data_IF_657579587345
#
_entry.id   IF_657579587345
#
_cell.length_a   1.000
_cell.length_b   1.000
_cell.length_c   1.000
_cell.angle_alpha   90.00
_cell.angle_beta   90.00
_cell.angle_gamma   90.00
#
_symmetry.space_group_name_H-M   'P 1'
#
loop_
_entity.id
_entity.type
_entity.pdbx_description
1 polymer ?
#
# COMPACT_ATOMS: atom_id res chain seq x y z
N UNK A 1 27.76 -20.63 37.17
CA UNK A 1 26.86 -20.72 36.36
C UNK A 1 25.37 -20.46 36.54
N UNK A 2 25.41 -18.76 37.45
CA UNK A 2 24.33 -18.07 37.45
C UNK A 2 23.96 -17.35 35.41
N UNK A 3 25.14 -17.04 34.92
CA UNK A 3 25.51 -16.61 33.90
C UNK A 3 25.35 -17.23 32.49
N UNK A 4 25.28 -18.33 32.72
CA UNK A 4 24.58 -19.38 31.54
C UNK A 4 22.96 -19.55 31.38
N UNK A 5 22.67 -19.60 32.73
CA UNK A 5 20.85 -19.70 32.86
C UNK A 5 20.44 -18.57 32.18
N UNK A 6 20.92 -17.51 32.29
CA UNK A 6 20.58 -15.79 31.78
C UNK A 6 20.48 -15.85 29.91
N UNK A 7 21.69 -16.41 29.38
CA UNK A 7 21.49 -16.40 27.88
C UNK A 7 20.78 -18.14 27.54
N UNK A 8 20.81 -18.90 28.17
CA UNK A 8 19.81 -19.84 27.26
C UNK A 8 18.14 -19.22 27.75
N UNK A 9 17.71 -18.58 28.56
CA UNK A 9 16.52 -17.57 28.79
C UNK A 9 15.79 -16.81 27.48
N UNK A 10 17.17 -15.58 27.18
CA UNK A 10 17.42 -14.66 25.81
C UNK A 10 16.95 -15.53 24.66
N UNK A 11 17.94 -17.05 24.80
CA UNK A 11 18.25 -17.37 22.94
C UNK A 11 16.68 -17.90 22.97
N UNK A 12 16.11 -18.66 23.99
CA UNK A 12 14.33 -18.94 23.97
C UNK A 12 13.76 -18.33 23.57
N UNK A 13 13.86 -17.38 24.12
CA UNK A 13 13.29 -16.07 24.01
C UNK A 13 12.84 -15.30 22.38
N UNK A 14 14.24 -15.27 22.22
CA UNK A 14 14.45 -14.68 20.87
C UNK A 14 13.98 -15.48 19.81
N UNK A 15 14.16 -16.98 20.20
CA UNK A 15 13.91 -17.99 19.20
C UNK A 15 12.00 -17.90 19.11
N UNK A 16 11.58 -18.25 20.40
CA UNK A 16 9.89 -17.54 20.31
C UNK A 16 9.45 -16.73 19.71
N UNK A 17 10.03 -15.75 19.89
CA UNK A 17 9.52 -13.75 18.78
C UNK A 17 9.70 -14.46 17.37
N UNK A 18 10.80 -15.02 17.40
CA UNK A 18 11.05 -15.18 15.44
C UNK A 18 9.83 -16.14 15.03
N UNK A 19 9.69 -16.99 15.74
CA UNK A 19 8.55 -18.17 15.84
C UNK A 19 7.23 -17.23 15.56
N UNK A 20 6.79 -16.73 16.43
CA UNK A 20 5.66 -15.91 16.16
C UNK A 20 5.03 -15.26 15.15
N UNK A 21 6.60 -14.44 14.57
CA UNK A 21 6.46 -13.77 13.69
C UNK A 21 6.19 -14.45 12.34
N UNK A 22 6.78 -15.95 12.61
CA UNK A 22 6.22 -16.68 11.19
C UNK A 22 4.96 -17.22 11.33
N UNK A 23 4.45 -17.54 12.48
CA UNK A 23 3.17 -17.77 12.33
C UNK A 23 2.05 -16.86 12.36
N UNK A 24 2.20 -15.31 12.50
CA UNK A 24 1.68 -14.44 12.38
C UNK A 24 1.97 -13.97 10.47
N UNK A 25 2.68 -13.93 10.35
CA UNK A 25 2.92 -14.40 8.70
C UNK A 25 2.31 -15.20 8.04
N UNK A 26 2.05 -16.47 8.56
CA UNK A 26 1.35 -17.64 7.62
C UNK A 26 0.05 -17.57 8.00
N UNK A 27 -0.51 -17.24 9.26
CA UNK A 27 -1.91 -16.26 9.35
C UNK A 27 -2.13 -15.37 8.46
N UNK A 28 -1.46 -14.17 8.38
CA UNK A 28 -2.09 -13.55 7.40
C UNK A 28 -2.20 -13.62 5.85
N UNK A 29 -1.25 -14.76 5.76
CA UNK A 29 -1.68 -15.12 4.11
C UNK A 29 -2.78 -15.98 4.25
N UNK A 30 -3.24 -17.14 5.16
CA UNK A 30 -4.11 -17.70 5.03
C UNK A 30 -5.80 -16.92 5.11
N UNK A 31 -5.62 -15.52 5.84
CA UNK A 31 -6.62 -14.73 5.79
C UNK A 31 -7.09 -14.41 4.35
N UNK A 32 -5.80 -14.00 3.59
CA UNK A 32 -6.17 -13.18 2.05
C UNK A 32 -5.01 -14.12 0.98
N UNK A 33 -5.53 -15.74 0.67
CA UNK A 33 -4.49 -16.80 -0.40
C UNK A 33 -4.95 -16.04 -1.59
N UNK A 34 -5.82 -15.07 -1.81
CA UNK A 34 -5.78 -14.23 -3.10
C UNK A 34 -4.52 -13.12 -3.03
N UNK A 35 -4.65 -12.61 -2.31
CA UNK A 35 -3.38 -11.56 -2.70
C UNK A 35 -1.82 -12.59 -2.48
N UNK A 36 -1.51 -13.45 -1.78
CA UNK A 36 -0.73 -13.99 -1.65
C UNK A 36 -0.59 -14.61 -3.18
N UNK A 37 -1.26 -15.27 -3.88
CA UNK A 37 -1.59 -15.59 -4.65
C UNK A 37 -0.70 -14.36 -5.89
N UNK A 38 -1.26 -13.40 -5.87
CA UNK A 38 -0.87 -12.20 -6.76
C UNK A 38 0.15 -11.83 -6.87
N UNK A 39 0.73 -11.78 -5.07
CA UNK A 39 2.28 -11.40 -5.01
C UNK A 39 3.17 -12.73 -5.79
N UNK A 40 3.05 -13.74 -5.70
CA UNK A 40 3.58 -14.73 -6.13
C UNK A 40 3.58 -14.47 -7.77
N UNK A 41 2.30 -14.71 -8.90
CA UNK A 41 2.38 -14.73 -9.82
C UNK A 41 3.22 -13.41 -10.02
N UNK A 42 3.47 -12.50 -9.27
CA UNK A 42 4.09 -10.95 -9.76
C UNK A 42 5.43 -11.26 -10.07
N UNK A 43 6.08 -12.29 -9.65
CA UNK A 43 7.46 -12.91 -9.74
C UNK A 43 7.65 -13.44 -10.87
N UNK A 44 6.73 -13.98 -11.67
CA UNK A 44 6.79 -14.41 -13.39
C UNK A 44 7.57 -15.57 -13.48
N UNK A 45 7.99 -16.10 -12.13
CA UNK A 45 8.66 -17.37 -12.40
C UNK A 45 8.61 -18.82 -12.48
N UNK A 46 7.03 -18.91 -11.80
CA UNK A 46 6.53 -19.99 -11.16
C UNK A 46 5.32 -20.13 -12.23
N UNK A 47 5.48 -21.57 -12.71
CA UNK A 47 3.93 -22.11 -13.19
C UNK A 47 2.52 -21.89 -12.85
N UNK A 48 1.32 -21.84 -13.44
CA UNK A 48 0.26 -22.21 -12.46
C UNK A 48 -0.39 -23.03 -11.48
N UNK A 49 0.05 -24.62 -12.45
CA UNK A 49 0.49 -25.49 -10.87
C UNK A 49 1.28 -25.18 -9.43
N UNK A 50 2.58 -24.58 -9.76
CA UNK A 50 3.06 -24.84 -8.66
C UNK A 50 3.14 -23.27 -7.72
N UNK A 51 2.38 -22.30 -8.56
CA UNK A 51 1.64 -21.30 -7.85
C UNK A 51 0.86 -21.80 -6.80
N UNK A 52 -0.23 -22.69 -7.47
CA UNK A 52 -1.43 -23.26 -6.88
C UNK A 52 -1.02 -23.91 -5.24
N UNK A 53 0.64 -24.52 -5.65
CA UNK A 53 1.00 -25.61 -4.71
C UNK A 53 1.34 -24.63 -3.29
N UNK A 54 1.80 -23.52 -3.91
CA UNK A 54 2.71 -23.00 -2.86
C UNK A 54 1.48 -22.11 -2.05
N UNK A 55 0.20 -21.48 -3.06
CA UNK A 55 -0.32 -20.92 -2.07
C UNK A 55 -0.89 -21.81 -0.98
N UNK A 56 -1.21 -22.69 -1.14
CA UNK A 56 -1.71 -23.76 -0.01
C UNK A 56 -0.53 -24.20 0.94
N UNK A 57 0.18 -24.42 0.42
CA UNK A 57 1.31 -25.57 1.13
C UNK A 57 2.21 -24.36 1.91
N UNK A 58 2.62 -22.94 1.74
CA UNK A 58 3.70 -21.98 2.45
C UNK A 58 3.27 -22.19 3.83
N UNK A 59 1.85 -21.37 3.57
CA UNK A 59 1.03 -20.56 4.93
C UNK A 59 0.66 -21.84 5.74
N UNK A 60 0.42 -22.85 5.59
CA UNK A 60 0.05 -24.65 6.03
C UNK A 60 0.96 -24.72 6.64
N UNK A 61 2.70 -24.75 6.04
CA UNK A 61 3.50 -25.05 6.41
C UNK A 61 4.02 -24.06 7.95
N UNK A 62 4.04 -22.84 7.94
CA UNK A 62 3.97 -21.53 8.28
C UNK A 62 3.53 -21.48 9.51
N UNK A 63 1.95 -21.43 9.62
CA UNK A 63 0.65 -21.79 10.68
C UNK A 63 1.25 -23.20 11.21
N UNK A 64 1.14 -24.46 10.41
CA UNK A 64 1.20 -25.53 10.82
C UNK A 64 2.68 -25.78 12.35
N UNK A 65 3.92 -25.70 11.44
CA UNK A 65 5.06 -25.72 12.10
C UNK A 65 5.43 -24.83 13.38
N UNK A 66 5.27 -23.30 13.38
CA UNK A 66 4.69 -22.56 14.68
C UNK A 66 3.54 -22.72 15.35
N UNK A 67 3.03 -22.88 15.43
CA UNK A 67 2.04 -23.75 16.38
C UNK A 67 2.67 -24.94 17.18
N UNK A 68 3.24 -25.83 16.37
CA UNK A 68 3.72 -27.34 17.00
C UNK A 68 5.02 -26.23 18.31
N UNK A 69 5.66 -25.46 17.44
CA UNK A 69 6.72 -25.40 18.36
C UNK A 69 6.29 -24.61 19.55
N UNK A 70 5.08 -23.63 19.51
CA UNK A 70 4.43 -22.96 20.43
C UNK A 70 3.68 -23.82 21.48
N UNK A 71 2.99 -24.85 21.17
CA UNK A 71 2.52 -26.24 21.96
C UNK A 71 3.93 -26.67 22.66
N UNK A 72 5.31 -26.88 22.40
CA UNK A 72 5.89 -27.31 22.51
C UNK A 72 6.50 -28.70 22.34
N UNK A 73 5.92 -29.25 21.38
CA UNK A 73 6.23 -30.81 20.68
C UNK A 73 7.19 -30.33 19.45
N UNK A 74 8.32 -31.21 19.42
CA UNK A 74 9.22 -31.69 18.26
C UNK A 74 9.94 -29.88 18.33
N UNK A 75 10.14 -29.28 19.52
CA UNK A 75 11.29 -27.88 19.51
C UNK A 75 12.22 -27.92 18.11
N UNK A 76 13.24 -28.71 18.50
CA UNK A 76 14.61 -28.69 17.70
C UNK A 76 14.57 -28.84 16.05
N UNK A 77 13.73 -30.10 15.96
CA UNK A 77 13.04 -30.75 14.75
C UNK A 77 11.94 -29.36 13.96
N UNK A 78 11.32 -28.66 14.81
CA UNK A 78 10.40 -27.56 13.55
C UNK A 78 11.66 -26.47 13.53
N UNK A 79 12.32 -25.90 14.48
CA UNK A 79 13.33 -25.13 14.67
C UNK A 79 13.79 -25.10 12.83
N UNK A 80 14.71 -26.61 12.59
CA UNK A 80 15.33 -26.53 11.64
C UNK A 80 14.21 -26.46 9.60
N UNK A 81 12.93 -27.27 10.66
CA UNK A 81 12.63 -26.56 9.51
C UNK A 81 12.38 -25.61 9.04
N UNK A 82 11.88 -24.40 10.03
CA UNK A 82 11.95 -23.25 9.84
C UNK A 82 13.27 -22.34 9.26
N UNK A 83 14.05 -22.86 9.95
CA UNK A 83 15.52 -22.24 9.32
C UNK A 83 15.67 -22.75 7.99
N UNK A 84 15.28 -24.37 7.74
CA UNK A 84 15.49 -24.38 6.07
C UNK A 84 14.50 -23.82 5.27
N UNK A 85 13.43 -23.55 5.84
CA UNK A 85 12.41 -22.52 4.65
C UNK A 85 13.00 -21.16 4.85
N UNK A 86 13.18 -20.81 6.12
CA UNK A 86 13.47 -19.31 5.71
C UNK A 86 14.85 -19.13 4.42
N UNK A 87 15.81 -19.88 4.64
CA UNK A 87 16.92 -20.55 3.76
C UNK A 87 16.52 -20.70 2.28
N UNK A 88 15.51 -21.22 2.27
CA UNK A 88 15.04 -21.53 0.80
C UNK A 88 14.70 -20.41 0.22
N UNK A 89 14.00 -19.55 1.09
CA UNK A 89 13.07 -18.59 0.69
C UNK A 89 14.42 -17.51 0.30
N UNK A 90 15.14 -16.91 0.99
CA UNK A 90 16.24 -15.90 0.98
C UNK A 90 16.86 -16.62 -0.33
N UNK A 91 17.47 -17.80 -0.59
CA UNK A 91 17.93 -18.18 -1.69
C UNK A 91 17.26 -18.10 -3.24
N UNK A 92 16.09 -18.21 -3.10
CA UNK A 92 14.78 -18.11 -4.05
C UNK A 92 14.87 -15.95 -4.13
N UNK A 93 14.56 -15.70 -3.15
CA UNK A 93 15.07 -13.92 -3.26
C UNK A 93 16.15 -13.44 -4.10
N UNK A 94 16.87 -14.34 -3.26
CA UNK A 94 18.42 -13.47 -3.88
C UNK A 94 18.60 -14.12 -5.34
N UNK A 95 18.49 -15.51 -6.09
CA UNK A 95 18.20 -15.93 -7.26
C UNK A 95 17.35 -14.82 -8.33
N UNK A 96 16.23 -14.32 -7.60
CA UNK A 96 15.25 -13.70 -8.74
C UNK A 96 16.30 -12.31 -8.52
N UNK A 97 16.76 -11.80 -7.98
CA UNK A 97 17.53 -10.39 -8.03
C UNK A 97 18.27 -10.37 -8.95
N UNK A 98 19.36 -11.63 -8.82
CA UNK A 98 20.64 -12.19 -10.04
C UNK A 98 20.23 -12.16 -11.04
N UNK A 99 19.18 -12.84 -11.38
CA UNK A 99 18.96 -12.99 -13.35
C UNK A 99 17.23 -12.58 -13.50
N UNK A 100 16.82 -11.88 -12.67
CA UNK A 100 15.87 -11.37 -13.20
C UNK A 100 15.66 -9.71 -12.65
N UNK A 101 14.63 -8.43 -13.29
CA UNK A 101 14.24 -7.51 -12.60
C UNK A 101 13.10 -7.64 -11.11
N UNK A 102 13.75 -7.20 -10.06
CA UNK A 102 13.17 -7.61 -8.74
C UNK A 102 11.60 -6.84 -8.69
N UNK A 103 10.63 -7.98 -8.37
CA UNK A 103 9.70 -6.69 -8.35
C UNK A 103 9.46 -5.67 -6.78
N UNK A 104 8.99 -4.45 -7.16
CA UNK A 104 9.09 -3.51 -6.33
C UNK A 104 8.50 -3.95 -4.74
N UNK A 105 8.15 -5.10 -4.30
CA UNK A 105 7.39 -5.29 -3.36
C UNK A 105 7.74 -6.99 -2.96
N UNK A 106 8.44 -7.42 -1.98
CA UNK A 106 8.68 -8.58 -2.00
C UNK A 106 7.49 -10.00 -1.05
N UNK A 107 6.59 -8.67 -0.84
CA UNK A 107 4.92 -9.44 -0.07
C UNK A 107 4.83 -10.96 0.83
N UNK A 108 6.44 -10.81 1.26
CA UNK A 108 6.03 -11.65 1.76
C UNK A 108 5.32 -12.03 3.55
N UNK A 109 5.37 -10.80 3.99
CA UNK A 109 3.92 -10.55 5.08
C UNK A 109 2.71 -10.47 5.23
N UNK A 110 2.17 -10.76 3.58
CA UNK A 110 1.08 -10.75 3.05
C UNK A 110 0.06 -8.84 3.34
N UNK A 111 -1.07 -9.16 4.18
CA UNK A 111 -1.73 -7.83 4.32
C UNK A 111 -0.94 -7.48 5.64
N UNK A 112 0.07 -8.35 6.70
CA UNK A 112 0.73 -7.59 7.42
C UNK A 112 1.51 -6.38 7.26
N UNK A 113 2.25 -7.03 6.11
CA UNK A 113 3.19 -6.03 5.77
C UNK A 113 2.93 -4.38 4.87
N UNK A 114 1.56 -4.90 4.63
CA UNK A 114 1.17 -3.25 3.96
C UNK A 114 0.30 -2.49 5.30
N UNK A 115 0.03 -3.37 6.25
CA UNK A 115 -0.33 -2.90 7.23
C UNK A 115 0.39 -2.11 8.42
N UNK A 116 1.70 -2.31 8.43
CA UNK A 116 2.56 -1.90 9.42
C UNK A 116 3.52 -0.70 8.59
N UNK A 117 3.47 -0.56 7.64
CA UNK A 117 4.43 0.15 6.61
C UNK A 117 5.88 -0.31 6.64
N UNK A 118 6.61 -1.76 7.05
CA UNK A 118 7.38 -2.24 6.94
C UNK A 118 7.81 -2.41 5.17
N UNK A 119 9.27 -1.62 5.58
CA UNK A 119 10.07 -1.60 3.92
C UNK A 119 10.04 -2.73 3.74
N UNK A 120 9.17 -2.64 2.12
CA UNK A 120 8.90 -3.90 1.46
C UNK A 120 10.33 -4.44 0.41
N UNK A 121 11.28 -3.61 0.15
CA UNK A 121 12.36 -3.46 -1.04
C UNK A 121 13.26 -4.49 -0.43
N UNK A 122 13.79 -5.02 -1.95
CA UNK A 122 14.97 -6.16 -1.40
C UNK A 122 15.56 -6.19 -0.21
N UNK A 123 16.57 -4.86 0.31
CA UNK A 123 17.56 -4.67 1.11
C UNK A 123 16.62 -4.85 2.47
N UNK A 124 15.83 -4.38 2.87
CA UNK A 124 14.90 -4.74 3.99
C UNK A 124 14.66 -6.20 4.23
N UNK A 125 13.77 -7.13 3.27
CA UNK A 125 13.92 -8.45 3.03
C UNK A 125 14.86 -9.27 3.11
N UNK A 126 15.96 -8.83 2.96
CA UNK A 126 16.86 -9.55 3.62
C UNK A 126 17.61 -9.65 4.67
N UNK A 127 17.88 -8.08 5.15
CA UNK A 127 17.57 -7.97 6.67
C UNK A 127 16.98 -8.74 7.81
N UNK A 128 15.71 -8.66 7.25
CA UNK A 128 14.74 -9.19 7.80
C UNK A 128 15.28 -10.88 8.11
N UNK A 129 14.97 -11.48 7.04
CA UNK A 129 15.63 -12.94 6.74
C UNK A 129 16.72 -13.26 7.54
N UNK A 130 17.76 -12.43 7.84
CA UNK A 130 18.80 -12.59 8.29
C UNK A 130 18.68 -12.46 9.76
N UNK A 131 17.67 -11.73 10.36
CA UNK A 131 17.42 -11.37 11.86
C UNK A 131 16.60 -12.70 12.49
N UNK A 132 16.16 -13.14 11.35
CA UNK A 132 14.71 -14.79 11.60
C UNK A 132 15.87 -15.31 12.05
N UNK A 133 16.96 -15.76 10.91
CA UNK A 133 17.86 -16.94 10.51
C UNK A 133 18.82 -16.70 12.45
N UNK A 134 19.22 -15.65 12.47
CA UNK A 134 20.09 -15.72 13.62
C UNK A 134 18.78 -15.59 15.08
N UNK A 135 17.90 -15.76 15.19
CA UNK A 135 17.36 -15.68 16.43
C UNK A 135 16.66 -16.95 16.38
N UNK A 136 16.35 -17.94 15.05
CA UNK A 136 16.14 -19.16 14.98
C UNK A 136 17.86 -19.68 15.48
N UNK A 137 18.81 -19.47 15.05
CA UNK A 137 19.95 -20.61 14.81
C UNK A 137 20.83 -20.43 16.52
N UNK A 138 20.23 -19.42 17.34
CA UNK A 138 20.76 -18.94 18.93
C UNK A 138 19.68 -20.10 19.14
N UNK A 139 18.36 -19.77 19.15
CA UNK A 139 17.87 -21.04 19.74
C UNK A 139 18.40 -22.65 19.65
N UNK A 140 19.26 -22.97 18.56
CA UNK A 140 19.25 -24.49 18.04
C UNK A 140 20.95 -24.47 19.22
N UNK A 141 21.84 -23.74 19.33
CA UNK A 141 22.97 -23.59 19.76
C UNK A 141 23.06 -23.62 21.32
N UNK A 142 21.71 -23.18 21.94
CA UNK A 142 21.89 -23.65 23.33
C UNK A 142 20.82 -25.09 23.64
N UNK A 143 21.95 -25.50 24.10
CA UNK A 143 21.63 -27.29 24.37
C UNK A 143 20.72 -26.95 25.46
N UNK A 144 19.98 -27.80 25.03
CA UNK A 144 18.38 -28.52 26.03
C UNK A 144 19.34 -28.89 27.32
N UNK A 145 19.46 -29.04 28.21
CA UNK A 145 20.00 -29.53 29.11
C UNK A 145 19.09 -30.25 30.45
N UNK A 146 17.56 -30.35 29.83
CA UNK A 146 16.75 -31.33 30.03
C UNK A 146 17.39 -32.67 29.87
N UNK A 147 18.64 -33.16 30.05
CA UNK A 147 18.96 -34.50 30.12
C UNK A 147 19.15 -34.91 31.49
N UNK A 148 17.80 -35.49 32.41
CA UNK A 148 17.30 -35.96 33.03
C UNK A 148 18.87 -36.78 33.73
N UNK A 149 19.70 -36.85 34.77
CA UNK A 149 20.35 -37.91 35.03
C UNK A 149 20.06 -39.22 35.24
N UNK A 150 19.97 -39.71 33.90
CA UNK A 150 19.61 -41.47 34.79
C UNK A 150 20.62 -41.90 35.32
N UNK A 151 20.51 -42.77 36.41
CA UNK A 151 21.33 -43.45 37.10
C UNK A 151 20.99 -42.60 38.42
N UNK A 152 20.21 -43.06 39.51
CA UNK A 152 20.11 -42.81 40.93
C UNK A 152 21.02 -44.68 41.03
N UNK A 153 22.49 -44.72 40.82
CA UNK A 153 22.72 -45.44 42.00
C UNK A 153 22.39 -45.73 43.47
N UNK A 154 21.32 -46.24 43.87
CA UNK A 154 21.32 -46.86 45.29
C UNK A 154 22.35 -47.31 45.81
N UNK A 155 23.52 -46.62 46.37
CA UNK A 155 24.49 -47.09 47.37
C UNK A 155 23.92 -46.80 48.96
N UNK A 156 23.36 -48.18 49.22
CA UNK A 156 23.32 -48.47 50.63
C UNK A 156 24.12 -48.52 51.13
N UNK A 157 24.88 -47.24 52.06
CA UNK A 157 25.59 -47.17 53.25
C UNK A 157 24.52 -46.42 54.08
N UNK A 158 25.16 -47.40 55.96
CA UNK A 158 24.37 -46.88 56.77
C UNK A 158 24.74 -45.82 57.25
N UNK A 159 23.25 -44.93 58.08
CA UNK A 159 23.23 -44.14 58.84
C UNK A 159 23.18 -42.91 58.66
N UNK A 160 21.94 -41.85 59.24
CA UNK A 160 21.64 -40.94 59.28
C UNK A 160 20.64 -40.09 57.99
N UNK A 161 19.46 -40.13 58.31
CA UNK A 161 18.00 -39.47 57.98
C UNK A 161 17.99 -38.05 58.67
N UNK A 162 18.99 -37.09 57.56
CA UNK A 162 18.82 -35.74 58.60
C UNK A 162 17.83 -35.52 57.38
N UNK A 163 16.48 -35.11 57.67
CA UNK A 163 15.59 -34.22 57.04
C UNK A 163 15.47 -33.30 57.30
N UNK A 164 16.25 -32.32 56.01
CA UNK A 164 16.19 -31.08 56.15
C UNK A 164 15.23 -30.42 55.67
N UNK A 165 14.05 -29.87 55.99
CA UNK A 165 12.60 -29.35 55.72
C UNK A 165 13.06 -27.44 55.26
N UNK A 166 13.93 -27.14 54.26
CA UNK A 166 14.21 -25.77 53.72
C UNK A 166 13.05 -25.47 53.51
N UNK A 167 12.56 -24.54 53.66
CA UNK A 167 11.45 -24.13 53.06
C UNK A 167 11.32 -23.30 51.52
N UNK A 168 10.35 -23.39 50.89
CA UNK A 168 10.00 -22.99 49.48
C UNK A 168 7.96 -21.94 49.69
N UNK A 169 8.32 -20.96 50.55
CA UNK A 169 7.47 -19.77 49.72
C UNK A 169 8.00 -18.85 49.58
N UNK A 170 7.90 -19.08 48.02
CA UNK A 170 7.66 -18.29 47.05
C UNK A 170 6.22 -17.74 46.60
N UNK A 171 5.72 -17.64 47.27
CA UNK A 171 4.74 -17.19 46.32
C UNK A 171 4.20 -16.54 45.37
N UNK A 172 4.85 -16.39 44.65
CA UNK A 172 4.46 -15.99 43.14
C UNK A 172 3.78 -16.57 42.40
N UNK A 173 2.11 -16.12 42.89
CA UNK A 173 1.31 -16.55 42.11
C UNK A 173 1.13 -16.94 40.30
N UNK A 174 1.78 -17.92 39.92
CA UNK A 174 1.76 -17.95 38.64
C UNK A 174 0.67 -18.44 37.84
N UNK A 175 0.38 -17.58 36.76
CA UNK A 175 -0.70 -17.89 35.75
C UNK A 175 -0.75 -19.08 35.68
N UNK A 176 -1.89 -19.73 35.40
CA UNK A 176 -2.41 -20.79 35.08
C UNK A 176 -2.12 -21.32 33.52
N UNK A 177 -1.82 -21.74 33.01
CA UNK A 177 -2.15 -22.61 31.31
C UNK A 177 -3.35 -21.94 30.72
N UNK A 178 -4.69 -22.63 32.28
CA UNK A 178 -5.83 -22.34 31.40
C UNK A 178 -6.06 -20.54 31.27
N UNK A 179 -5.65 -19.91 32.00
CA UNK A 179 -5.88 -18.67 32.20
C UNK A 179 -5.28 -18.23 30.89
N UNK A 180 -3.63 -18.40 31.02
CA UNK A 180 -3.02 -17.83 29.52
C UNK A 180 -3.87 -18.53 28.37
N UNK A 181 -4.58 -19.31 28.14
CA UNK A 181 -5.17 -19.75 27.22
C UNK A 181 -6.55 -19.35 27.28
N UNK A 182 -7.62 -19.09 27.96
CA UNK A 182 -8.40 -18.51 27.76
C UNK A 182 -8.42 -16.83 27.41
N UNK A 183 -7.38 -16.11 27.93
CA UNK A 183 -7.13 -14.63 27.65
C UNK A 183 -6.66 -14.75 26.36
N UNK A 184 -5.67 -15.46 25.86
CA UNK A 184 -5.61 -15.24 24.30
C UNK A 184 -6.57 -15.76 23.15
N UNK A 185 -7.23 -16.78 23.54
CA UNK A 185 -8.52 -17.08 23.42
C UNK A 185 -9.78 -15.74 22.99
N UNK A 186 -9.78 -15.18 24.24
CA UNK A 186 -11.13 -14.34 24.52
C UNK A 186 -10.18 -12.79 23.37
N UNK A 187 -8.96 -12.53 23.58
CA UNK A 187 -8.37 -11.49 22.88
C UNK A 187 -8.25 -11.73 21.42
N UNK A 188 -8.07 -13.25 21.05
CA UNK A 188 -8.69 -13.95 19.39
C UNK A 188 -9.89 -13.31 19.04
N UNK A 189 -10.48 -13.30 19.70
CA UNK A 189 -12.09 -13.25 19.74
C UNK A 189 -12.58 -11.88 19.61
N UNK A 190 -11.99 -11.44 20.38
CA UNK A 190 -12.38 -9.60 20.14
C UNK A 190 -11.47 -9.07 18.76
N UNK A 191 -10.13 -9.50 18.42
CA UNK A 191 -9.75 -8.86 17.49
C UNK A 191 -10.45 -9.66 15.95
N UNK A 192 -10.84 -10.86 16.09
CA UNK A 192 -11.81 -11.09 14.72
C UNK A 192 -13.04 -10.09 15.00
N UNK A 193 -13.34 -9.84 15.84
CA UNK A 193 -14.72 -9.37 15.96
C UNK A 193 -14.77 -7.37 15.86
N UNK A 194 -12.97 -7.16 15.88
CA UNK A 194 -12.86 -5.88 15.62
C UNK A 194 -12.76 -5.36 14.24
N UNK A 195 -11.95 -6.39 13.74
CA UNK A 195 -11.32 -6.46 12.73
C UNK A 195 -12.32 -5.59 11.05
N UNK A 196 -13.56 -5.77 11.20
CA UNK A 196 -14.10 -5.33 10.17
C UNK A 196 -14.50 -4.26 10.68
N UNK A 197 -15.10 -3.84 12.06
CA UNK A 197 -15.30 -2.71 12.21
C UNK A 197 -13.64 -0.92 12.06
N UNK A 198 -13.30 -1.61 12.29
CA UNK A 198 -11.54 -1.01 11.57
C UNK A 198 -11.64 -0.81 10.38
N UNK A 199 -11.70 -1.53 9.40
CA UNK A 199 -11.62 -1.26 7.95
C UNK A 199 -12.45 0.41 7.62
N UNK A 200 -13.54 0.09 8.08
CA UNK A 200 -14.24 1.04 7.69
C UNK A 200 -13.96 2.71 8.37
N UNK A 201 -13.28 2.67 9.92
CA UNK A 201 -13.13 3.96 10.32
C UNK A 201 -11.86 4.18 9.57
N UNK A 202 -10.65 3.39 9.08
CA UNK A 202 -9.61 4.01 8.03
C UNK A 202 -10.01 4.15 6.82
N UNK A 203 -10.97 3.74 6.50
CA UNK A 203 -11.85 4.37 4.87
C UNK A 203 -12.07 5.61 4.90
N UNK A 204 -12.93 5.85 6.18
CA UNK A 204 -13.73 7.65 6.56
C UNK A 204 -12.13 8.10 6.27
N UNK A 205 -11.32 7.64 7.58
CA UNK A 205 -9.91 8.56 7.22
C UNK A 205 -9.27 9.10 6.30
N UNK A 206 -8.85 7.44 5.13
CA UNK A 206 -8.55 8.09 3.87
C UNK A 206 -8.85 9.01 3.19
N UNK A 207 -10.59 8.98 3.23
CA UNK A 207 -11.34 9.66 2.09
C UNK A 207 -10.95 11.05 2.82
N UNK A 208 -11.30 11.71 4.76
CA UNK A 208 -10.76 12.74 4.80
C UNK A 208 -9.53 13.30 4.47
N UNK A 209 -8.94 12.32 4.41
CA UNK A 209 -7.43 12.99 4.09
C UNK A 209 -7.57 13.71 2.64
N UNK A 210 -7.69 12.41 1.98
CA UNK A 210 -7.96 13.16 0.31
C UNK A 210 -8.49 14.18 0.32
N UNK A 211 -10.11 14.59 0.92
CA UNK A 211 -10.73 15.37 0.72
C UNK A 211 -10.08 17.12 1.21
N UNK A 212 -8.99 16.44 2.43
CA UNK A 212 -7.94 17.27 2.29
C UNK A 212 -7.45 18.08 1.86
N UNK A 213 -6.79 16.91 1.04
CA UNK A 213 -5.59 16.94 -0.10
C UNK A 213 -6.48 17.72 -0.96
N UNK A 214 -7.64 17.38 -1.48
CA UNK A 214 -8.14 18.14 -2.92
C UNK A 214 -8.20 19.91 -2.29
N UNK A 215 -8.86 20.07 -1.28
CA UNK A 215 -8.80 21.11 -0.92
C UNK A 215 -7.87 22.32 -1.20
N UNK A 216 -6.29 21.25 -0.57
CA UNK A 216 -5.07 22.19 0.09
C UNK A 216 -4.76 22.61 -1.81
N UNK A 217 -4.69 21.56 -2.71
CA UNK A 217 -4.81 21.82 -4.08
C UNK A 217 -5.66 22.83 -4.96
N UNK A 218 -6.72 22.91 -4.63
CA UNK A 218 -7.52 23.70 -4.89
C UNK A 218 -7.12 25.34 -4.63
N UNK A 219 -7.13 25.42 -3.53
CA UNK A 219 -6.20 26.46 -2.57
C UNK A 219 -5.23 26.98 -3.39
N UNK A 220 -4.09 25.98 -4.11
CA UNK A 220 -2.73 26.19 -4.55
C UNK A 220 -3.06 26.51 -5.65
N UNK A 221 -3.87 26.60 -6.83
CA UNK A 221 -4.83 26.36 -8.21
C UNK A 221 -5.16 28.13 -8.13
N UNK A 222 -5.74 28.13 -7.13
CA UNK A 222 -6.38 29.64 -7.03
C UNK A 222 -5.06 31.01 -6.59
N UNK A 223 -4.09 30.42 -5.64
CA UNK A 223 -2.71 31.17 -5.70
C UNK A 223 -2.12 31.37 -7.22
N UNK A 224 -2.07 30.13 -7.40
CA UNK A 224 -1.58 30.03 -8.98
C UNK A 224 -2.60 31.02 -9.90
N UNK A 225 -3.34 31.35 -9.87
CA UNK A 225 -4.43 31.80 -10.66
C UNK A 225 -4.11 33.21 -10.58
N UNK A 226 -3.95 33.58 -8.86
CA UNK A 226 -3.73 35.17 -8.65
C UNK A 226 -2.48 35.60 -9.26
N UNK A 227 -1.34 34.52 -8.99
CA UNK A 227 -0.02 34.81 -9.71
C UNK A 227 0.14 35.21 -10.81
N UNK A 228 -0.83 34.66 -11.86
CA UNK A 228 -0.58 34.50 -13.65
C UNK A 228 -1.59 35.09 -13.76
N UNK A 229 -2.27 36.02 -13.86
CA UNK A 229 -3.36 37.00 -14.16
C UNK A 229 -4.82 36.40 -14.36
N UNK A 230 -5.31 35.40 -13.51
CA UNK A 230 -6.12 34.28 -13.41
C UNK A 230 -6.50 33.12 -14.87
N UNK A 231 -4.76 33.04 -14.83
CA UNK A 231 -4.65 31.82 -15.65
C UNK A 231 -4.86 30.46 -14.49
N UNK A 232 -5.52 29.54 -14.98
CA UNK A 232 -5.10 28.22 -14.33
C UNK A 232 -3.94 27.55 -15.07
N UNK A 233 -3.12 26.67 -14.48
CA UNK A 233 -2.17 25.93 -15.07
C UNK A 233 -1.87 25.70 -15.92
N UNK A 234 -1.25 26.15 -16.80
CA UNK A 234 -0.90 25.09 -18.29
C UNK A 234 0.39 25.73 -18.33
N UNK A 235 1.38 24.52 -18.75
CA UNK A 235 2.83 24.70 -18.78
C UNK A 235 3.34 24.86 -19.97
N UNK A 236 2.57 24.72 -21.03
CA UNK A 236 3.40 24.31 -22.25
C UNK A 236 2.92 25.63 -23.48
N UNK A 237 4.17 25.93 -23.97
CA UNK A 237 3.26 26.61 -25.28
C UNK A 237 2.37 25.87 -26.15
N UNK A 238 1.41 25.79 -26.52
CA UNK A 238 0.61 24.91 -27.85
C UNK A 238 1.40 24.73 -29.36
N UNK A 239 2.37 25.30 -29.50
CA UNK A 239 2.89 25.59 -30.86
C UNK A 239 4.57 25.10 -30.79
N UNK A 240 4.87 24.27 -29.54
CA UNK A 240 5.84 23.60 -29.37
C UNK A 240 6.13 22.52 -29.99
N UNK A 241 7.04 21.68 -30.83
CA UNK A 241 7.67 20.45 -30.93
C UNK A 241 7.46 19.36 -29.65
N UNK A 242 7.96 19.90 -28.55
CA UNK A 242 8.34 18.73 -27.75
C UNK A 242 7.56 19.71 -26.12
N UNK A 243 6.97 18.63 -25.61
CA UNK A 243 6.36 19.40 -24.43
C UNK A 243 7.27 18.72 -23.27
N UNK A 244 7.85 19.47 -22.00
CA UNK A 244 8.98 18.91 -20.72
C UNK A 244 8.55 19.98 -19.73
N UNK A 245 8.09 19.04 -18.93
CA UNK A 245 8.25 19.17 -17.50
C UNK A 245 8.70 19.80 -16.83
N UNK A 246 9.05 20.87 -16.16
CA UNK A 246 10.45 21.25 -15.25
C UNK A 246 10.22 21.21 -13.98
N UNK A 247 11.20 21.10 -13.09
CA UNK A 247 11.61 21.46 -12.02
C UNK A 247 13.14 21.61 -12.00
N UNK A 248 13.49 22.69 -12.16
CA UNK A 248 15.00 23.19 -12.41
C UNK A 248 15.67 23.32 -10.88
N UNK A 249 15.17 23.48 -9.54
CA UNK A 249 15.52 23.40 -8.37
C UNK A 249 15.67 21.99 -8.13
N UNK A 250 15.82 20.92 -8.63
CA UNK A 250 16.02 19.72 -8.62
C UNK A 250 16.62 18.98 -9.65
N UNK A 251 17.14 19.61 -10.80
CA UNK A 251 17.30 19.56 -11.77
C UNK A 251 16.77 17.81 -12.66
N UNK A 252 15.40 18.44 -12.63
CA UNK A 252 13.91 17.68 -13.27
C UNK A 252 13.88 17.87 -14.77
N UNK A 253 14.17 16.98 -15.60
CA UNK A 253 12.85 17.24 -16.58
C UNK A 253 12.59 16.20 -17.74
N UNK A 254 11.19 16.29 -17.64
CA UNK A 254 10.42 15.05 -18.05
C UNK A 254 9.83 15.54 -19.46
N UNK A 255 9.91 14.49 -20.60
CA UNK A 255 9.11 14.78 -21.75
C UNK A 255 7.69 14.17 -21.36
N UNK A 256 6.94 14.69 -21.52
CA UNK A 256 5.30 14.47 -21.54
C UNK A 256 4.67 15.33 -22.82
N UNK A 257 3.36 14.43 -22.65
CA UNK A 257 2.48 14.89 -24.12
C UNK A 257 1.11 16.10 -23.04
N UNK A 258 1.05 16.94 -24.44
CA UNK A 258 -0.05 18.00 -24.10
C UNK A 258 -0.79 18.18 -22.95
N UNK A 259 -1.83 17.02 -23.00
CA UNK A 259 -2.56 16.84 -21.92
C UNK A 259 -2.47 15.82 -21.39
N UNK A 260 -1.28 14.94 -20.95
CA UNK A 260 -1.31 14.25 -20.00
C UNK A 260 -0.79 14.93 -19.07
N UNK A 261 -0.19 16.66 -18.84
CA UNK A 261 0.16 17.03 -17.81
C UNK A 261 -1.28 17.36 -16.77
N UNK A 262 -1.84 17.17 -17.02
CA UNK A 262 -3.71 16.74 -16.39
C UNK A 262 -3.07 15.52 -15.31
N UNK A 263 -1.85 14.60 -14.87
CA UNK A 263 -1.33 13.53 -14.32
C UNK A 263 -0.58 14.04 -13.33
N UNK A 264 0.78 14.98 -14.28
CA UNK A 264 1.86 15.21 -13.84
C UNK A 264 2.10 17.03 -13.17
N UNK A 265 0.91 17.42 -13.75
CA UNK A 265 1.18 18.82 -12.75
C UNK A 265 1.81 19.06 -11.87
N UNK A 266 2.15 18.54 -10.64
CA UNK A 266 2.42 18.86 -9.80
C UNK A 266 3.97 19.11 -9.71
N UNK A 267 4.33 18.19 -10.88
CA UNK A 267 5.84 18.87 -11.41
C UNK A 267 6.33 20.22 -11.83
N UNK A 268 5.48 20.62 -12.60
CA UNK A 268 5.06 22.14 -13.33
C UNK A 268 5.29 23.10 -11.51
N UNK A 269 4.15 22.26 -10.72
CA UNK A 269 4.09 23.45 -9.49
C UNK A 269 4.98 23.36 -8.58
N UNK A 270 5.85 22.55 -8.69
CA UNK A 270 6.74 21.82 -7.76
C UNK A 270 8.00 23.33 -6.73
N UNK A 271 8.32 23.91 -7.68
CA UNK A 271 9.14 25.05 -7.88
C UNK A 271 8.48 26.42 -6.80
N UNK A 272 7.27 26.70 -7.17
CA UNK A 272 6.07 27.88 -7.25
C UNK A 272 5.86 27.43 -5.47
N UNK A 273 5.49 26.10 -5.53
CA UNK A 273 4.36 25.78 -4.41
C UNK A 273 3.80 24.64 -3.76
N UNK A 274 5.05 23.76 -3.97
CA UNK A 274 5.32 22.57 -3.18
C UNK A 274 6.83 22.39 -2.66
N UNK A 275 7.40 23.24 -2.49
CA UNK A 275 9.26 23.63 -2.01
C UNK A 275 9.77 22.88 -2.62
N UNK A 276 9.70 22.74 -3.26
CA UNK A 276 10.81 22.24 -4.98
C UNK A 276 10.84 20.37 -4.85
N UNK A 277 9.07 20.08 -4.19
CA UNK A 277 9.36 19.13 -4.09
C UNK A 277 8.06 18.19 -5.19
N UNK A 278 8.97 17.80 -6.32
CA UNK A 278 7.26 17.37 -7.38
C UNK A 278 6.96 16.05 -7.12
N UNK A 279 7.73 15.15 -6.17
CA UNK A 279 6.63 14.19 -6.00
C UNK A 279 6.25 14.24 -3.75
N UNK A 280 6.20 15.26 -3.76
CA UNK A 280 5.11 16.28 -2.42
C UNK A 280 3.88 14.87 -2.06
N UNK A 281 4.32 14.86 -0.86
CA UNK A 281 3.19 13.52 -0.70
C UNK A 281 1.83 13.67 -0.39
N UNK A 282 2.17 15.31 -0.61
CA UNK A 282 0.26 15.28 -0.56
C UNK A 282 -0.39 15.18 -2.16
N UNK A 283 0.44 15.11 -3.28
CA UNK A 283 -0.35 14.21 -4.56
C UNK A 283 -0.06 12.92 -4.73
N UNK A 284 -0.42 12.56 -3.30
CA UNK A 284 -0.84 10.85 -3.00
C UNK A 284 -1.71 11.29 -2.31
N UNK A 285 -2.93 10.16 -2.18
CA UNK A 285 -4.64 9.75 -1.71
C UNK A 285 -3.49 8.90 -0.79
N UNK A 286 -4.11 9.42 0.57
CA UNK A 286 -3.85 8.31 1.66
C UNK A 286 -3.98 6.90 1.53
N UNK A 287 -5.03 6.99 0.89
CA UNK A 287 -5.55 5.08 0.06
C UNK A 287 -4.81 4.71 -0.59
N UNK A 288 -3.50 5.35 -1.61
CA UNK A 288 -3.09 4.75 -2.89
C UNK A 288 -1.93 4.20 -1.91
N UNK A 289 -2.19 3.05 -1.80
CA UNK A 289 -1.14 2.09 -1.40
C UNK A 289 -0.12 1.19 -2.08
N UNK A 290 0.99 1.69 -2.93
CA UNK A 290 1.78 1.64 -3.63
C UNK A 290 0.58 1.05 -5.34
N UNK A 291 -0.31 1.79 -5.47
CA UNK A 291 -1.10 1.96 -6.52
C UNK A 291 -0.74 2.05 -7.56
N UNK A 292 -0.86 1.95 -8.79
CA UNK A 292 -0.50 2.15 -10.01
C UNK A 292 -0.23 3.10 -10.54
N UNK A 293 -0.82 4.60 -10.02
CA UNK A 293 -0.72 6.12 -9.86
C UNK A 293 -0.07 6.71 -8.46
N UNK A 294 0.49 5.74 -7.62
CA UNK A 294 1.03 6.51 -6.61
C UNK A 294 2.70 5.78 -6.80
N UNK A 295 3.57 6.72 -7.15
CA UNK A 295 4.74 6.66 -7.67
C UNK A 295 5.05 7.81 -8.80
N UNK A 296 6.28 8.14 -8.84
CA UNK A 296 7.22 8.69 -9.62
C UNK A 296 6.72 10.19 -9.72
N UNK A 297 6.05 10.83 -10.77
CA UNK A 297 5.33 12.24 -11.07
C UNK A 297 4.18 12.30 -11.36
N UNK A 298 3.25 11.45 -11.29
CA UNK A 298 2.14 11.41 -11.40
C UNK A 298 1.22 11.56 -9.90
N UNK A 299 0.59 12.38 -10.29
CA UNK A 299 -0.39 12.44 -9.03
C UNK A 299 -1.84 11.37 -9.20
N UNK A 300 -2.17 11.09 -7.73
CA UNK A 300 -3.53 10.70 -7.28
C UNK A 300 -5.00 11.38 -7.80
N UNK A 301 -4.12 12.84 -7.93
CA UNK A 301 -5.65 13.59 -8.26
C UNK A 301 -5.23 14.50 -9.37
N UNK A 302 -6.27 13.76 -10.44
CA UNK A 302 -6.34 14.26 -12.12
C UNK A 302 -6.63 15.57 -11.83
N UNK A 303 -5.92 16.61 -12.55
CA UNK A 303 -6.25 18.09 -13.20
C UNK A 303 -7.14 17.71 -14.17
N UNK A 304 -8.43 18.48 -14.12
CA UNK A 304 -9.49 18.45 -15.65
C UNK A 304 -8.47 19.00 -16.61
N UNK A 305 -8.73 18.59 -17.62
CA UNK A 305 -7.75 18.84 -18.72
C UNK A 305 -8.94 19.90 -19.36
N UNK A 306 -10.27 19.89 -18.85
CA UNK A 306 -10.92 21.11 -19.81
C UNK A 306 -10.49 22.34 -19.71
N UNK A 307 -9.23 22.40 -18.90
CA UNK A 307 -8.69 23.50 -18.29
C UNK A 307 -7.62 23.73 -19.12
N UNK A 308 -6.71 23.03 -20.45
CA UNK A 308 -5.91 23.29 -21.25
C UNK A 308 -6.40 23.38 -22.10
N UNK A 309 -7.70 23.67 -22.60
CA UNK A 309 -7.79 24.19 -23.94
C UNK A 309 -9.31 24.87 -24.03
N UNK A 310 -9.70 25.87 -24.64
CA UNK A 310 -10.45 26.61 -25.04
C UNK A 310 -12.04 26.18 -24.89
N UNK A 311 -12.73 26.85 -24.52
CA UNK A 311 -13.93 26.07 -24.12
C UNK A 311 -14.87 25.58 -25.40
N UNK A 312 -14.34 26.59 -26.50
CA UNK A 312 -14.91 25.62 -27.78
C UNK A 312 -14.55 24.43 -28.10
N UNK A 313 -13.05 23.72 -28.14
CA UNK A 313 -12.46 22.93 -27.86
C UNK A 313 -13.07 21.77 -27.87
N UNK A 314 -13.93 21.61 -26.80
CA UNK A 314 -14.85 20.42 -26.01
C UNK A 314 -16.52 20.12 -26.73
N UNK A 315 -16.85 21.56 -27.36
CA UNK A 315 -18.13 21.45 -28.34
C UNK A 315 -17.67 20.39 -29.26
N UNK A 316 -18.22 19.24 -30.11
CA UNK A 316 -18.01 18.68 -31.63
C UNK A 316 -18.39 19.89 -32.74
N UNK A 317 -19.32 20.88 -31.90
CA UNK A 317 -19.84 21.12 -33.24
C UNK A 317 -19.01 22.86 -33.59
N UNK A 318 -18.23 22.76 -32.45
CA UNK A 318 -17.22 24.46 -32.75
C UNK A 318 -16.04 24.00 -32.52
N UNK A 319 -15.63 22.72 -32.13
CA UNK A 319 -13.97 21.90 -32.01
C UNK A 319 -13.18 21.90 -33.14
N UNK A 320 -12.13 22.87 -33.60
CA UNK A 320 -11.00 22.78 -34.26
C UNK A 320 -9.90 21.75 -34.58
N UNK A 321 -8.83 21.98 -35.33
CA UNK A 321 -7.47 20.83 -35.31
C UNK A 321 -6.68 21.54 -34.43
N UNK A 322 -6.05 21.40 -33.37
CA UNK A 322 -4.86 21.36 -32.85
C UNK A 322 -3.61 21.74 -33.68
N UNK A 323 -3.18 23.21 -33.31
CA UNK A 323 -2.99 23.64 -31.94
C UNK A 323 -3.99 25.07 -31.49
N UNK A 324 -4.54 25.07 -32.52
CA UNK A 324 -5.15 26.64 -32.61
C UNK A 324 -6.57 26.82 -31.14
N UNK A 325 -6.70 25.94 -31.10
CA UNK A 325 -7.60 26.10 -29.55
C UNK A 325 -6.82 25.73 -28.17
N UNK A 326 -5.62 25.15 -28.32
CA UNK A 326 -4.91 24.91 -27.03
C UNK A 326 -4.24 25.91 -26.48
N UNK A 327 -5.01 26.28 -25.15
CA UNK A 327 -4.62 27.70 -24.13
C UNK A 327 -5.00 27.11 -22.66
N UNK A 328 -4.46 28.03 -21.84
CA UNK A 328 -5.05 28.35 -20.41
C UNK A 328 -6.07 28.62 -21.08
N UNK A 329 -7.43 28.10 -19.67
CA UNK A 329 -8.56 28.74 -19.40
C UNK A 329 -8.16 29.86 -18.30
N UNK A 330 -9.05 31.33 -17.96
CA UNK A 330 -8.62 31.59 -17.14
C UNK A 330 -10.00 30.99 -16.09
N UNK A 331 -9.97 31.58 -14.70
CA UNK A 331 -10.92 31.12 -13.67
C UNK A 331 -11.75 31.99 -13.60
N UNK A 332 -11.67 33.43 -14.33
CA UNK A 332 -13.28 33.80 -14.90
C UNK A 332 -13.87 33.67 -16.11
N UNK A 333 -13.56 32.41 -16.38
CA UNK A 333 -14.35 32.16 -17.51
C UNK A 333 -15.00 30.84 -17.36
N UNK A 334 -14.94 30.77 -15.90
CA UNK A 334 -15.67 29.39 -15.10
C UNK A 334 -16.66 29.50 -15.05
N UNK A 335 -17.75 29.73 -15.65
CA UNK A 335 -19.41 29.43 -15.14
C UNK A 335 -20.21 28.95 -13.97
N UNK A 336 -19.77 27.57 -13.44
CA UNK A 336 -20.11 27.02 -12.63
C UNK A 336 -19.12 26.86 -11.99
N UNK A 337 -18.56 27.96 -11.30
CA UNK A 337 -17.59 27.35 -10.01
C UNK A 337 -17.91 26.43 -8.78
N UNK A 338 -19.09 26.07 -8.44
CA UNK A 338 -19.51 24.93 -7.43
C UNK A 338 -19.78 23.85 -8.14
N UNK A 339 -20.06 23.76 -9.52
CA UNK A 339 -19.97 22.60 -9.85
C UNK A 339 -18.95 21.85 -11.07
N UNK A 340 -18.37 22.88 -11.45
CA UNK A 340 -17.08 22.40 -12.22
C UNK A 340 -15.68 21.89 -11.31
N UNK A 341 -15.61 20.80 -11.87
CA UNK A 341 -14.25 20.10 -10.98
C UNK A 341 -13.19 20.40 -11.49
N UNK A 342 -12.50 20.82 -10.75
CA UNK A 342 -10.70 21.19 -10.54
C UNK A 342 -10.02 19.84 -10.47
N UNK A 343 -9.79 18.85 -9.34
CA UNK A 343 -9.41 17.84 -9.64
C UNK A 343 -10.03 16.54 -9.37
N UNK A 344 -10.06 15.55 -9.59
CA UNK A 344 -10.61 13.88 -9.27
C UNK A 344 -9.70 13.28 -8.54
N UNK A 345 -9.69 12.74 -7.23
CA UNK A 345 -9.11 11.54 -6.70
C UNK A 345 -9.60 10.19 -7.62
N UNK A 346 -8.55 9.95 -8.43
CA UNK A 346 -8.27 8.69 -9.37
C UNK A 346 -8.32 6.66 -8.58
N UNK A 347 -7.69 7.41 -7.38
CA UNK A 347 -7.12 6.25 -6.33
C UNK A 347 -8.43 5.70 -5.73
N UNK A 348 -9.43 6.60 -5.49
CA UNK A 348 -10.73 6.07 -4.88
C UNK A 348 -11.55 5.33 -6.16
N UNK A 349 -11.21 5.30 -7.67
CA UNK A 349 -12.03 4.44 -8.55
C UNK A 349 -11.42 3.03 -8.51
N UNK A 350 -9.58 3.50 -8.60
CA UNK A 350 -9.11 1.78 -8.06
C UNK A 350 -9.42 1.13 -7.36
N UNK A 351 -9.61 1.71 -5.97
CA UNK A 351 -9.93 1.10 -4.91
C UNK A 351 -10.90 0.38 -5.00
N UNK A 352 -12.17 1.43 -5.30
CA UNK A 352 -13.43 0.36 -5.53
C UNK A 352 -13.62 -0.54 -6.42
N UNK A 353 -12.79 -0.47 -7.25
CA UNK A 353 -13.04 -1.47 -8.48
C UNK A 353 -12.33 -2.87 -8.02
N UNK A 354 -11.16 -2.69 -7.32
CA UNK A 354 -10.79 -3.66 -6.83
C UNK A 354 -11.37 -4.48 -5.50
N UNK A 355 -12.41 -3.64 -4.72
CA UNK A 355 -13.46 -4.13 -3.81
C UNK A 355 -14.61 -5.13 -4.48
N UNK A 356 -14.77 -3.99 -5.67
CA UNK A 356 -15.57 -4.98 -6.25
C UNK A 356 -15.24 -6.29 -6.93
N UNK A 357 -14.37 -5.99 -7.44
CA UNK A 357 -13.95 -7.88 -8.26
C UNK A 357 -13.24 -8.66 -7.05
N UNK A 358 -13.01 -8.19 -6.42
CA UNK A 358 -12.87 -8.96 -4.67
C UNK A 358 -14.71 -9.84 -4.14
N UNK A 359 -15.36 -8.99 -4.41
CA UNK A 359 -16.73 -9.68 -3.79
C UNK A 359 -17.43 -9.95 -4.78
N UNK A 360 -17.53 -10.22 -6.08
CA UNK A 360 -17.98 -10.16 -6.98
C UNK A 360 -19.23 -9.21 -7.39
N UNK A 361 -18.96 -8.09 -7.49
CA UNK A 361 -19.93 -6.89 -7.26
C UNK A 361 -19.55 -6.06 -9.12
N UNK A 362 -20.61 -5.85 -9.79
CA UNK A 362 -20.13 -5.22 -10.88
C UNK A 362 -20.15 -3.57 -10.31
N UNK A 363 -19.20 -2.61 -10.96
CA UNK A 363 -19.16 -1.38 -10.60
C UNK A 363 -20.48 -0.86 -11.70
N UNK A 364 -20.49 0.20 -10.56
CA UNK A 364 -21.66 1.39 -11.02
C UNK A 364 -21.27 1.72 -12.66
N UNK A 365 -21.45 2.10 -13.45
CA UNK A 365 -21.23 2.83 -14.81
C UNK A 365 -20.44 4.96 -14.31
N UNK A 366 -21.10 5.58 -13.11
CA UNK A 366 -20.72 6.18 -12.82
C UNK A 366 -20.32 5.44 -11.22
N UNK A 367 -19.43 5.61 -11.18
CA UNK A 367 -18.58 5.12 -9.37
C UNK A 367 -18.62 6.35 -8.69
N UNK A 368 -18.98 6.27 -7.34
CA UNK A 368 -18.42 8.19 -6.13
C UNK A 368 -17.08 8.28 -6.32
N UNK A 369 -16.99 9.45 -6.30
CA UNK A 369 -15.74 10.07 -6.85
C UNK A 369 -15.74 11.39 -6.09
N UNK A 370 -14.23 11.29 -5.27
CA UNK A 370 -13.54 12.53 -4.54
C UNK A 370 -13.31 13.83 -5.81
N UNK A 371 -13.71 14.92 -5.74
CA UNK A 371 -13.15 15.83 -6.25
C UNK A 371 -13.28 17.66 -5.26
N UNK A 372 -12.37 18.01 -6.32
CA UNK A 372 -12.11 19.58 -5.78
C UNK A 372 -13.10 20.45 -6.70
N UNK A 373 -13.02 21.41 -6.64
CA UNK A 373 -14.44 22.17 -7.49
C UNK A 373 -13.11 23.67 -7.42
N UNK A 374 -13.94 24.60 -8.11
CA UNK A 374 -13.58 25.80 -9.15
C UNK A 374 -13.40 27.07 -7.54
N UNK A 375 -14.20 26.80 -7.11
CA UNK A 375 -14.78 27.57 -5.63
C UNK A 375 -14.14 26.84 -4.53
N UNK A 376 -13.01 26.41 -4.96
CA UNK A 376 -12.27 25.37 -3.27
C UNK A 376 -13.03 24.69 -2.80
N UNK A 377 -14.16 24.52 -3.24
CA UNK A 377 -14.59 23.15 -1.88
C UNK A 377 -14.40 21.87 -2.48
N UNK A 378 -14.05 21.17 -1.72
CA UNK A 378 -13.97 19.48 -2.06
C UNK A 378 -15.01 18.27 -1.49
N UNK A 379 -15.78 17.60 -2.37
CA UNK A 379 -16.58 16.62 -2.00
C UNK A 379 -16.87 15.26 -2.48
N UNK A 380 -17.45 14.38 -1.96
CA UNK A 380 -17.80 13.25 -2.36
C UNK A 380 -18.49 13.13 -3.29
N UNK A 381 -18.36 13.23 -4.53
CA UNK A 381 -19.50 13.10 -5.57
C UNK A 381 -20.07 11.92 -6.06
N UNK A 382 -21.21 11.70 -5.93
CA UNK A 382 -22.38 10.44 -5.96
C UNK A 382 -22.28 10.42 -6.88
N UNK A 383 -22.53 8.92 -7.74
CA UNK A 383 -22.70 8.25 -9.47
C UNK A 383 -23.72 9.46 -10.04
N UNK A 384 -24.96 9.54 -9.29
CA UNK A 384 -26.48 10.59 -10.07
C UNK A 384 -26.47 11.83 -9.27
N UNK A 385 -25.70 12.82 -9.11
CA UNK A 385 -25.39 13.77 -9.34
C UNK A 385 -23.97 14.29 -10.14
N UNK A 386 -23.79 13.04 -10.70
CA UNK A 386 -22.23 13.14 -11.78
C UNK A 386 -23.05 13.70 -13.08
N UNK A 387 -22.91 14.26 -13.86
CA UNK A 387 -23.09 14.69 -15.42
C UNK A 387 -22.77 14.09 -16.22
N UNK A 388 -23.79 13.87 -17.02
CA UNK A 388 -23.51 12.50 -18.51
C UNK A 388 -23.04 13.24 -19.58
N UNK A 389 -23.56 14.25 -19.61
CA UNK A 389 -22.55 15.04 -20.90
C UNK A 389 -21.33 15.21 -20.52
N UNK A 390 -20.30 14.09 -20.97
CA UNK A 390 -18.97 13.91 -20.53
C UNK A 390 -18.74 13.68 -22.09
N UNK A 391 -17.95 14.26 -22.88
CA UNK A 391 -17.27 13.95 -24.12
C UNK A 391 -17.01 12.23 -24.19
N UNK A 392 -17.34 11.89 -25.14
CA UNK A 392 -17.15 10.53 -25.22
C UNK A 392 -15.54 10.07 -25.68
N UNK A 393 -14.76 9.04 -26.07
CA UNK A 393 -13.96 8.92 -26.60
C UNK A 393 -13.38 9.45 -28.13
N UNK A 394 -12.00 9.78 -27.71
CA UNK A 394 -11.86 10.44 -29.54
C UNK A 394 -12.42 11.37 -30.09
N UNK A 395 -11.57 12.43 -30.92
CA UNK A 395 -12.21 13.43 -31.54
C UNK A 395 -10.62 13.45 -32.84
N UNK A 396 -10.84 13.70 -33.68
CA UNK A 396 -9.80 13.98 -34.99
C UNK A 396 -8.62 14.82 -34.61
N UNK A 397 -7.59 14.63 -34.54
CA UNK A 397 -6.14 15.29 -34.19
C UNK A 397 -5.48 15.25 -32.99
N UNK A 398 -6.05 14.23 -31.66
CA UNK A 398 -5.09 13.86 -30.72
C UNK A 398 -4.12 12.77 -31.04
N UNK A 399 -3.72 12.80 -32.17
CA UNK A 399 -2.52 11.96 -32.52
C UNK A 399 -1.21 12.79 -32.69
N UNK A 400 -0.09 12.20 -32.17
CA UNK A 400 0.98 13.07 -31.98
C UNK A 400 1.39 13.65 -30.66
N UNK A 401 2.23 14.65 -30.52
CA UNK A 401 2.94 15.43 -29.17
C UNK A 401 1.46 15.64 -28.14
N UNK A 402 0.40 15.79 -28.89
CA UNK A 402 -0.53 16.30 -27.95
C UNK A 402 -1.20 15.22 -27.26
N UNK A 403 -1.14 13.85 -27.08
CA UNK A 403 -1.15 13.17 -26.16
C UNK A 403 -2.64 12.60 -26.74
N UNK A 404 -3.03 11.10 -26.23
CA UNK A 404 -4.46 10.34 -26.53
C UNK A 404 -5.02 11.09 -24.96
N UNK A 405 -5.99 11.76 -25.45
CA UNK A 405 -7.30 11.87 -24.64
C UNK A 405 -7.86 10.91 -24.67
N UNK A 406 -7.50 9.45 -24.19
CA UNK A 406 -8.25 8.24 -24.49
C UNK A 406 -8.55 8.15 -22.58
N UNK A 407 -10.38 8.25 -23.50
CA UNK A 407 -11.21 7.36 -22.18
C UNK A 407 -11.52 8.63 -21.10
N UNK A 408 -13.05 9.02 -21.00
CA UNK A 408 -13.35 9.83 -19.99
C UNK A 408 -13.49 9.49 -18.71
N UNK A 409 -12.33 8.86 -18.31
CA UNK A 409 -12.48 7.90 -17.28
C UNK A 409 -11.15 8.74 -16.48
N UNK A 410 -11.17 9.37 -14.94
CA UNK A 410 -12.72 9.10 -14.33
C UNK A 410 -13.35 10.36 -14.44
N UNK A 411 -14.91 10.41 -14.73
CA UNK A 411 -16.05 11.30 -14.97
C UNK A 411 -15.74 12.57 -14.33
N UNK A 412 -16.03 13.21 -14.45
CA UNK A 412 -16.40 14.82 -14.08
C UNK A 412 -14.90 15.75 -14.37
N UNK A 413 -13.90 15.13 -15.03
CA UNK A 413 -13.05 15.78 -15.95
C UNK A 413 -12.74 16.33 -17.31
N UNK A 414 -14.03 16.05 -18.33
CA UNK A 414 -14.45 16.02 -19.18
C UNK A 414 -15.71 16.33 -20.07
N UNK A 415 -16.18 17.74 -19.86
CA UNK A 415 -17.66 18.33 -19.83
C UNK A 415 -17.56 18.59 -21.63
N UNK A 416 -18.37 18.99 -22.39
CA UNK A 416 -18.98 19.12 -23.92
C UNK A 416 -18.80 20.42 -23.96
N UNK A 417 -18.82 21.29 -22.92
CA UNK A 417 -18.52 22.24 -23.01
C UNK A 417 -17.44 22.75 -22.41
N UNK A 418 -16.54 22.25 -22.34
CA UNK A 418 -15.19 22.44 -21.21
C UNK A 418 -15.41 23.29 -19.87
N UNK A 419 -14.78 24.51 -19.57
CA UNK A 419 -15.02 25.52 -18.12
C UNK A 419 -16.63 25.35 -18.57
N UNK A 420 -17.06 25.88 -19.37
CA UNK A 420 -18.66 26.62 -19.12
C UNK A 420 -19.19 25.64 -19.01
N UNK A 421 -18.89 24.18 -18.56
CA UNK A 421 -20.17 22.81 -18.62
C UNK A 421 -20.33 22.60 -16.90
N UNK A 422 -21.40 21.98 -16.48
CA UNK A 422 -21.12 21.57 -14.84
C UNK A 422 -20.47 20.22 -15.24
N UNK A 423 -20.28 19.62 -14.15
CA UNK A 423 -19.35 18.21 -14.27
C UNK A 423 -20.21 17.59 -12.81
N UNK A 424 -21.14 18.37 -12.34
CA UNK A 424 -22.85 18.13 -11.15
C UNK A 424 -23.82 18.59 -11.20
N UNK A 425 -24.76 18.07 -11.41
CA UNK A 425 -26.22 18.35 -11.53
C UNK A 425 -26.63 19.17 -10.00
#
# INVERSE_FOLDING_TARGET
MITMNRWHVIATGLCGIAVSVVALSGLSKLLDLGEFARQIRAWGIFSEPLVAALVALVPAIETGTAGLWLIGIARRRVTLVLIGMVVSMTLVMAAVWLFHEPPSNCGCFGVLGEWLRVSTGFPAAMTRNAALLGALTMGLIVKDRRSCPKHAEISLNAGVLRTTRGGCSNEGHGFTLIETVLVIALVGVLIVLLTPSLRGVRRAGDDAGAAAHLRSHASVFAMYASDHKQLLPNFFNPKADVFILRCPSRGIAVPVRYFEVSYSWGVGLADGYYEGNPAHPSFYSPAARGGRWSGGFLSSYQYACVFLADPDYWDPRRSRLEPEQLRAVRIDEVLFPSSKTLHVNRDRVARDGDDARRSGRELPLLPDLQASFIDGHAEIVKGDRQNRDSMGCWRRGSTGPWGIHTFPNPHLTHTLSGAHGRDIR
#
